data_IF_170615833453
#
_entry.id   IF_170615833453
#
_cell.length_a   1.000
_cell.length_b   1.000
_cell.length_c   1.000
_cell.angle_alpha   90.00
_cell.angle_beta   90.00
_cell.angle_gamma   90.00
#
_symmetry.space_group_name_H-M   'P 1'
#
loop_
_entity.id
_entity.type
_entity.pdbx_description
1 polymer ?
#
# COMPACT_ATOMS: atom_id res chain seq x y z
N UNK A 1 47.17 9.74 -16.67
CA UNK A 1 46.27 10.16 -15.65
C UNK A 1 44.51 10.67 -16.15
N UNK A 2 44.02 9.99 -15.92
CA UNK A 2 42.15 10.42 -16.09
C UNK A 2 42.07 11.67 -14.94
N UNK A 3 41.09 11.25 -14.96
CA UNK A 3 39.62 11.37 -14.15
C UNK A 3 38.72 11.00 -14.96
N UNK A 4 37.99 9.82 -15.29
CA UNK A 4 37.22 9.46 -14.99
C UNK A 4 35.52 10.07 -14.63
N UNK A 5 34.78 9.14 -15.61
CA UNK A 5 33.36 9.77 -16.13
C UNK A 5 32.93 9.92 -14.60
N UNK A 6 31.63 11.04 -14.89
CA UNK A 6 30.59 11.32 -13.96
C UNK A 6 29.50 10.35 -13.92
N UNK A 7 29.48 9.09 -13.51
CA UNK A 7 28.68 7.79 -13.33
C UNK A 7 27.52 9.37 -12.91
N UNK A 8 26.29 9.13 -13.46
CA UNK A 8 25.45 9.29 -13.51
C UNK A 8 24.89 8.68 -13.00
N UNK A 9 24.60 8.67 -11.86
CA UNK A 9 23.71 7.74 -10.46
C UNK A 9 22.24 6.97 -11.16
N UNK A 10 22.64 5.90 -12.07
CA UNK A 10 21.43 5.31 -12.98
C UNK A 10 20.17 5.49 -11.77
N UNK A 11 19.33 6.22 -11.75
CA UNK A 11 17.77 6.00 -11.06
C UNK A 11 17.61 5.08 -10.71
N UNK A 12 17.83 4.90 -8.91
CA UNK A 12 17.04 3.82 -8.63
C UNK A 12 15.80 4.00 -8.72
N UNK A 13 15.64 2.24 -9.59
CA UNK A 13 13.81 2.04 -9.79
C UNK A 13 13.37 2.17 -8.74
N UNK A 14 12.86 2.95 -8.04
CA UNK A 14 11.23 3.06 -6.77
C UNK A 14 10.30 2.37 -7.52
N UNK A 15 10.53 1.18 -6.88
CA UNK A 15 9.34 0.65 -7.37
C UNK A 15 8.03 0.49 -6.18
N UNK A 16 7.14 1.06 -6.61
CA UNK A 16 5.86 1.02 -5.91
C UNK A 16 5.19 -0.36 -7.02
N UNK A 17 5.32 -1.15 -6.51
CA UNK A 17 5.05 -2.41 -7.02
C UNK A 17 3.20 -3.14 -6.95
N UNK A 18 2.53 -2.75 -7.98
CA UNK A 18 1.01 -2.96 -8.34
C UNK A 18 0.72 -4.44 -7.77
N UNK A 19 -0.09 -4.91 -6.98
CA UNK A 19 -0.34 -6.36 -6.28
C UNK A 19 -1.56 -6.85 -7.45
N UNK A 20 -2.73 -6.01 -7.28
CA UNK A 20 -3.79 -6.18 -7.55
C UNK A 20 -4.60 -4.92 -7.53
N UNK A 21 -6.22 -5.29 -8.09
CA UNK A 21 -7.11 -4.25 -8.00
C UNK A 21 -8.27 -5.39 -8.04
N UNK A 22 -9.69 -4.86 -7.19
CA UNK A 22 -10.51 -5.23 -6.90
C UNK A 22 -11.14 -6.18 -8.66
N UNK A 23 -11.30 -7.24 -8.47
CA UNK A 23 -11.69 -8.11 -9.27
C UNK A 23 -13.66 -7.58 -9.93
N UNK A 24 -14.18 -7.19 -9.14
CA UNK A 24 -15.49 -7.23 -9.23
C UNK A 24 -16.24 -5.91 -9.42
N UNK A 25 -14.74 -4.67 -9.94
CA UNK A 25 -15.07 -3.28 -10.53
C UNK A 25 -16.27 -2.99 -11.87
N UNK A 26 -17.23 -1.92 -11.89
CA UNK A 26 -17.88 -1.91 -13.27
C UNK A 26 -17.36 -0.62 -13.26
N UNK A 27 -16.36 0.04 -12.68
CA UNK A 27 -15.75 1.14 -13.80
C UNK A 27 -15.76 3.20 -12.81
N UNK A 28 -16.08 2.69 -11.41
CA UNK A 28 -15.99 4.05 -10.90
C UNK A 28 -15.01 4.05 -9.48
N UNK A 29 -15.21 2.80 -8.66
CA UNK A 29 -14.53 2.69 -7.65
C UNK A 29 -13.80 1.45 -7.31
N UNK A 30 -12.48 1.23 -7.32
CA UNK A 30 -11.83 0.08 -7.23
C UNK A 30 -10.71 -0.17 -5.94
N UNK A 31 -10.88 -0.77 -4.88
CA UNK A 31 -9.86 -0.73 -3.82
C UNK A 31 -8.66 -1.47 -4.13
N UNK A 32 -7.77 -0.97 -4.20
CA UNK A 32 -6.42 -1.53 -4.73
C UNK A 32 -5.26 -1.43 -3.70
N UNK A 33 -4.30 -2.65 -4.22
CA UNK A 33 -2.96 -2.57 -2.81
C UNK A 33 -2.09 -2.85 -4.09
N UNK A 34 -0.72 -2.27 -3.38
CA UNK A 34 0.58 -1.96 -3.78
C UNK A 34 1.75 -2.50 -2.64
N UNK A 35 2.59 -2.47 -2.93
CA UNK A 35 3.98 -2.64 -2.05
C UNK A 35 5.09 -1.51 -2.18
N UNK A 36 5.52 -0.60 -1.76
CA UNK A 36 6.29 0.08 -1.85
C UNK A 36 7.74 -0.60 -0.91
N UNK A 37 8.78 -0.73 -1.90
CA UNK A 37 10.23 -1.66 -2.03
C UNK A 37 11.18 -0.50 -1.17
N UNK A 38 10.50 0.76 -0.80
CA UNK A 38 11.60 1.71 -0.36
C UNK A 38 11.21 1.88 0.82
N UNK A 39 10.22 2.07 0.84
CA UNK A 39 8.99 3.01 2.25
C UNK A 39 8.92 1.15 3.32
N UNK A 40 9.05 0.39 2.60
CA UNK A 40 8.92 -0.68 3.30
C UNK A 40 7.30 -0.76 3.89
N UNK A 41 6.43 -0.69 2.18
CA UNK A 41 5.09 -0.35 2.75
C UNK A 41 4.61 -1.23 2.17
N UNK A 42 2.84 -1.54 2.89
CA UNK A 42 2.06 -2.11 2.47
C UNK A 42 0.82 -0.86 1.95
N UNK A 43 0.50 -0.55 0.59
CA UNK A 43 -0.46 0.73 0.52
C UNK A 43 -1.97 0.01 0.16
N UNK A 44 -2.58 0.32 0.41
CA UNK A 44 -3.64 0.21 0.45
C UNK A 44 -5.12 1.25 -0.29
N UNK A 45 -5.42 1.45 -1.18
CA UNK A 45 -6.32 2.23 -1.25
C UNK A 45 -8.05 1.41 -1.32
N UNK A 46 -9.03 2.11 -0.29
CA UNK A 46 -10.10 1.71 -0.51
C UNK A 46 -10.95 3.07 -0.17
N UNK A 47 -12.44 2.43 0.11
CA UNK A 47 -13.52 3.89 0.89
C UNK A 47 -12.83 4.47 2.28
N UNK A 48 -13.49 5.83 2.80
CA UNK A 48 -13.31 6.15 3.58
C UNK A 48 -14.37 5.42 4.64
N UNK A 49 -13.63 5.63 5.67
CA UNK A 49 -14.59 5.07 6.82
C UNK A 49 -15.52 6.53 7.24
N UNK A 50 -16.83 6.50 7.26
CA UNK A 50 -18.20 7.04 7.66
C UNK A 50 -17.57 7.33 9.15
N UNK A 51 -18.22 8.20 9.81
CA UNK A 51 -17.93 8.68 11.48
C UNK A 51 -18.38 7.50 12.38
N UNK A 52 -19.55 6.91 12.42
CA UNK A 52 -19.50 5.29 12.87
C UNK A 52 -19.08 4.32 13.12
N UNK A 53 -18.29 4.28 11.75
CA UNK A 53 -17.33 3.23 11.86
C UNK A 53 -15.81 3.99 12.71
N UNK A 54 -15.39 4.61 12.56
CA UNK A 54 -14.41 5.62 13.07
C UNK A 54 -14.56 5.25 14.47
N UNK A 55 -15.41 6.24 14.92
CA UNK A 55 -15.98 6.15 16.28
C UNK A 55 -15.90 4.26 16.66
N UNK A 56 -16.39 3.90 16.72
CA UNK A 56 -16.01 2.18 16.79
C UNK A 56 -14.66 1.51 16.51
N UNK A 57 -13.92 2.12 15.44
CA UNK A 57 -12.36 2.39 15.56
C UNK A 57 -11.32 2.60 16.62
N UNK A 58 -12.42 3.50 17.69
CA UNK A 58 -11.52 4.31 18.13
C UNK A 58 -11.45 3.94 19.67
N UNK A 59 -12.70 2.83 20.17
CA UNK A 59 -12.35 1.85 20.95
C UNK A 59 -11.10 1.48 21.08
N UNK A 60 -10.41 0.62 20.57
CA UNK A 60 -8.93 0.16 20.08
C UNK A 60 -7.83 1.37 20.65
N UNK A 61 -7.76 2.80 20.01
CA UNK A 61 -7.29 3.53 20.22
C UNK A 61 -7.73 4.65 19.63
N UNK A 62 -6.26 5.81 19.52
CA UNK A 62 -6.89 7.40 18.97
C UNK A 62 -6.37 6.80 17.62
N UNK A 63 -7.03 7.79 16.25
CA UNK A 63 -6.85 7.87 15.37
C UNK A 63 -6.36 9.31 15.22
N UNK A 64 -5.17 9.91 15.01
CA UNK A 64 -4.48 10.69 14.83
C UNK A 64 -4.53 11.49 13.55
N UNK A 65 -5.03 12.79 13.12
CA UNK A 65 -5.10 13.73 11.99
C UNK A 65 -4.01 13.42 10.48
N UNK A 66 -3.48 12.71 10.72
CA UNK A 66 -1.89 12.03 10.13
C UNK A 66 -2.40 10.60 9.52
N UNK A 67 -3.20 9.94 10.35
CA UNK A 67 -3.91 8.39 9.73
C UNK A 67 -5.35 8.16 9.43
N UNK A 68 -5.52 7.17 8.22
CA UNK A 68 -6.80 6.90 7.77
C UNK A 68 -7.44 5.41 8.34
N UNK A 69 -8.46 5.12 8.24
CA UNK A 69 -9.30 4.24 8.40
C UNK A 69 -9.89 4.09 6.87
N UNK A 70 -9.71 3.04 6.08
CA UNK A 70 -9.91 2.47 5.16
C UNK A 70 -10.55 1.29 4.72
N UNK A 71 -11.55 1.39 4.29
CA UNK A 71 -12.87 0.37 3.66
C UNK A 71 -12.40 -0.45 2.66
N UNK A 72 -12.19 -2.04 2.59
CA UNK A 72 -11.97 -2.47 1.68
C UNK A 72 -12.80 -4.04 1.88
N UNK A 73 -13.66 -4.51 0.84
CA UNK A 73 -14.10 -6.08 0.51
C UNK A 73 -13.29 -7.29 1.10
N UNK A 74 -14.18 -7.80 1.58
CA UNK A 74 -13.78 -8.98 2.57
C UNK A 74 -13.08 -9.85 0.94
N UNK A 75 -13.25 -9.86 -0.52
CA UNK A 75 -13.21 -10.15 -1.48
C UNK A 75 -11.57 -9.55 -2.07
N UNK A 76 -10.89 -8.57 -1.49
CA UNK A 76 -9.56 -8.42 -1.66
C UNK A 76 -8.85 -9.29 -0.81
N UNK A 77 -9.53 -9.94 0.03
CA UNK A 77 -8.37 -11.27 1.21
C UNK A 77 -7.41 -11.43 0.10
N UNK A 78 -7.53 -12.13 -1.27
CA UNK A 78 -6.40 -12.83 -1.71
C UNK A 78 -5.25 -11.79 -2.41
N UNK A 79 -5.95 -10.34 -2.58
CA UNK A 79 -4.82 -9.42 -3.10
C UNK A 79 -4.15 -8.81 -2.01
N UNK A 80 -4.67 -9.02 -0.70
CA UNK A 80 -3.82 -8.50 0.51
C UNK A 80 -2.75 -9.65 1.27
N UNK A 81 -3.40 -11.15 0.83
CA UNK A 81 -2.53 -11.99 1.39
C UNK A 81 -1.07 -11.77 0.08
N UNK A 82 -1.39 -11.85 -0.98
CA UNK A 82 -0.41 -11.73 -2.11
C UNK A 82 0.56 -10.45 -1.72
N UNK A 83 0.11 -9.49 -1.51
CA UNK A 83 0.82 -8.06 -0.84
C UNK A 83 1.54 -8.07 0.35
N UNK A 84 1.16 -8.97 1.88
CA UNK A 84 1.90 -9.67 2.52
C UNK A 84 3.26 -10.68 1.95
N UNK A 85 3.04 -11.51 1.30
CA UNK A 85 3.79 -12.64 0.76
C UNK A 85 4.60 -11.94 0.27
N UNK A 86 4.49 -10.70 -0.90
CA UNK A 86 5.35 -10.18 -1.56
C UNK A 86 6.26 -9.17 -0.39
N UNK A 87 5.86 -8.71 0.62
CA UNK A 87 6.30 -7.86 1.92
C UNK A 87 7.42 -8.75 2.42
N UNK A 88 7.15 -9.66 2.61
CA UNK A 88 7.48 -10.92 3.40
C UNK A 88 8.91 -10.86 2.62
N UNK A 89 8.74 -11.06 1.55
CA UNK A 89 9.95 -11.68 0.38
C UNK A 89 11.06 -10.24 0.67
N UNK A 90 10.72 -9.25 0.79
CA UNK A 90 11.49 -7.93 0.71
C UNK A 90 12.41 -7.61 2.39
N UNK A 91 12.33 -8.91 3.17
CA UNK A 91 12.87 -9.26 4.28
C UNK A 91 12.53 -8.48 5.81
N UNK A 92 11.20 -8.25 6.22
CA UNK A 92 10.61 -7.83 7.20
C UNK A 92 11.00 -8.66 8.12
N UNK A 93 11.97 -8.65 8.71
CA UNK A 93 12.99 -8.50 10.15
C UNK A 93 11.60 -8.24 11.51
#
# INVERSE_FOLDING_TARGET
MEPIGTREKAATITALRFIAKDPNTNGAQCPTAWVDDEAEEIVIQGWNAGQALLDQCREAGPIPATEAVVRVPIRMVPALRKACDVADQLGVR
#
